data_IF_693689705845
#
_entry.id   IF_693689705845
#
_cell.length_a   1.000
_cell.length_b   1.000
_cell.length_c   1.000
_cell.angle_alpha   90.00
_cell.angle_beta   90.00
_cell.angle_gamma   90.00
#
_symmetry.space_group_name_H-M   'P 1'
#
loop_
_entity.id
_entity.type
_entity.pdbx_description
1 polymer ?
#
# COMPACT_ATOMS: atom_id res chain seq x y z
N UNK A 1 8.90 2.32 0.34
CA UNK A 1 8.97 1.07 -1.14
C UNK A 1 9.73 1.95 -1.96
N UNK A 2 9.43 3.13 -3.45
CA UNK A 2 10.35 2.92 -4.66
C UNK A 2 11.87 3.26 -4.04
N UNK A 3 12.28 3.92 -3.42
CA UNK A 3 13.79 4.10 -3.00
C UNK A 3 14.46 2.28 -3.13
N UNK A 4 13.54 1.84 -2.17
CA UNK A 4 13.91 0.00 -1.90
C UNK A 4 13.81 -0.98 -3.60
N UNK A 5 12.81 -0.13 -4.15
CA UNK A 5 12.73 -1.36 -5.35
C UNK A 5 13.82 -0.39 -6.07
N UNK A 6 14.20 1.06 -6.56
CA UNK A 6 15.39 1.40 -7.08
C UNK A 6 16.85 0.53 -6.49
N UNK A 7 16.97 0.60 -5.09
CA UNK A 7 18.17 -0.53 -4.95
C UNK A 7 18.33 -1.56 -5.12
N UNK A 8 16.86 -2.33 -5.14
CA UNK A 8 17.13 -4.12 -5.22
C UNK A 8 15.93 -4.36 -6.34
N UNK A 9 16.48 -4.28 -7.49
CA UNK A 9 15.58 -4.52 -8.58
C UNK A 9 15.42 -5.90 -8.70
N UNK A 10 14.49 -6.24 -9.43
CA UNK A 10 14.66 -7.78 -10.09
C UNK A 10 13.83 -8.65 -9.17
N UNK A 11 13.16 -8.51 -8.19
CA UNK A 11 12.50 -9.03 -7.10
C UNK A 11 10.91 -9.66 -8.09
N UNK A 12 10.55 -10.71 -7.90
CA UNK A 12 9.03 -10.74 -8.35
C UNK A 12 7.87 -9.95 -7.06
N UNK A 13 8.37 -9.12 -6.64
CA UNK A 13 7.37 -7.71 -6.17
C UNK A 13 8.12 -7.21 -4.67
N UNK A 14 7.35 -6.40 -3.86
CA UNK A 14 7.66 -5.34 -3.07
C UNK A 14 6.55 -5.53 -2.01
N UNK A 15 6.77 -5.91 -0.80
CA UNK A 15 5.83 -5.88 0.14
C UNK A 15 6.48 -4.52 0.97
N UNK A 16 5.36 -3.89 1.34
CA UNK A 16 5.46 -2.72 2.18
C UNK A 16 4.44 -3.38 3.50
N UNK A 17 4.80 -2.89 4.84
CA UNK A 17 4.39 -3.06 6.02
C UNK A 17 4.82 -2.22 7.11
N UNK A 18 3.70 -1.54 7.60
CA UNK A 18 3.43 -0.37 8.42
C UNK A 18 4.92 -0.67 9.96
N UNK A 19 4.96 -0.22 10.64
CA UNK A 19 5.87 -0.61 12.00
C UNK A 19 4.80 -0.94 12.98
N UNK A 20 3.46 -0.79 12.81
CA UNK A 20 2.36 -1.39 13.90
C UNK A 20 1.65 -1.57 13.18
N UNK A 21 1.75 -2.90 12.52
CA UNK A 21 0.94 -4.01 12.09
C UNK A 21 1.58 -5.11 12.31
N UNK A 22 0.79 -6.17 13.37
CA UNK A 22 0.97 -7.26 13.17
C UNK A 22 0.77 -8.31 12.31
N UNK A 23 1.40 -8.85 11.60
CA UNK A 23 1.75 -9.87 10.71
C UNK A 23 1.54 -11.14 10.77
N UNK A 24 0.97 -12.22 10.10
CA UNK A 24 0.64 -13.46 9.94
C UNK A 24 0.88 -13.72 8.38
N UNK A 25 2.12 -13.41 8.32
CA UNK A 25 2.89 -14.01 6.96
C UNK A 25 2.49 -15.09 6.17
N UNK A 26 1.96 -16.14 7.08
CA UNK A 26 2.00 -17.54 6.16
C UNK A 26 0.34 -17.60 5.66
N UNK A 27 -0.36 -16.33 6.45
CA UNK A 27 -1.44 -16.13 5.13
C UNK A 27 -1.12 -15.60 4.12
N UNK A 28 -0.39 -15.15 4.10
CA UNK A 28 -0.04 -14.40 2.60
C UNK A 28 1.32 -14.97 1.44
N UNK A 29 1.23 -16.93 1.99
CA UNK A 29 2.27 -17.28 1.15
C UNK A 29 1.49 -18.00 -0.37
N UNK A 30 0.20 -18.13 0.19
CA UNK A 30 -0.68 -18.19 -1.03
C UNK A 30 -1.45 -17.48 -2.01
N UNK A 31 -1.23 -16.06 -1.93
CA UNK A 31 -1.11 -15.16 -2.34
C UNK A 31 -0.40 -14.82 -3.78
N UNK A 32 -1.44 -14.69 -5.02
CA UNK A 32 -0.72 -14.47 -6.12
C UNK A 32 0.25 -12.93 -6.38
N UNK A 33 1.64 -13.42 -6.76
CA UNK A 33 2.44 -12.64 -6.63
C UNK A 33 1.90 -11.94 -7.87
N UNK A 34 1.72 -12.37 -8.89
CA UNK A 34 1.54 -11.20 -9.93
C UNK A 34 0.07 -9.96 -10.09
N UNK A 35 -0.41 -10.20 -8.75
CA UNK A 35 -1.30 -8.92 -8.57
C UNK A 35 -1.02 -7.99 -7.52
N UNK A 36 -1.19 -7.22 -7.84
CA UNK A 36 -1.59 -6.08 -6.63
C UNK A 36 -2.04 -6.47 -5.56
N UNK A 37 -1.61 -6.41 -4.24
CA UNK A 37 -2.65 -6.79 -2.86
C UNK A 37 -2.66 -5.72 -2.16
N UNK A 38 -3.77 -5.49 -1.28
CA UNK A 38 -4.36 -4.19 -1.14
C UNK A 38 -5.05 -4.89 0.35
N UNK A 39 -5.21 -4.17 1.64
CA UNK A 39 -5.86 -4.31 2.28
C UNK A 39 -7.71 -4.97 2.26
N UNK A 40 -8.38 -5.01 2.92
CA UNK A 40 -9.50 -5.83 3.28
C UNK A 40 -10.39 -4.93 2.40
N UNK A 41 -11.32 -5.87 0.87
CA UNK A 41 -12.28 -5.12 0.24
C UNK A 41 -13.25 -4.53 0.94
N UNK A 42 -13.00 -3.05 0.43
CA UNK A 42 -14.37 -1.80 0.44
C UNK A 42 -13.13 -1.24 1.70
N UNK A 43 -12.18 -1.28 1.89
CA UNK A 43 -11.63 -0.30 2.36
C UNK A 43 -10.84 0.80 1.84
N UNK A 44 -10.85 0.92 0.28
CA UNK A 44 -10.48 1.78 -0.40
C UNK A 44 -11.91 2.35 -1.05
N UNK A 45 -12.07 3.71 -1.05
CA UNK A 45 -13.19 4.64 -1.30
C UNK A 45 -12.41 5.63 -3.03
N UNK A 46 -13.05 6.66 -3.62
CA UNK A 46 -12.85 7.09 -4.43
C UNK A 46 -13.37 8.36 -4.15
N UNK A 47 -12.92 9.49 -3.95
CA UNK A 47 -13.02 10.58 -3.83
C UNK A 47 -13.23 11.65 -5.54
N UNK A 48 -14.36 12.40 -4.64
CA UNK A 48 -14.73 13.28 -6.00
C UNK A 48 -14.23 14.78 -5.09
N UNK A 49 -13.45 15.37 -6.05
CA UNK A 49 -13.20 16.71 -6.23
C UNK A 49 -13.91 17.74 -5.57
N UNK A 50 -15.38 17.63 -5.98
CA UNK A 50 -16.26 18.56 -6.14
C UNK A 50 -17.37 18.15 -4.87
N UNK A 51 -16.86 17.24 -4.38
CA UNK A 51 -18.15 16.78 -3.10
C UNK A 51 -17.04 16.70 -1.72
N UNK A 52 -17.51 17.77 -0.42
CA UNK A 52 -16.85 17.67 0.13
C UNK A 52 -16.54 16.04 0.95
N UNK A 53 -15.42 15.77 1.36
CA UNK A 53 -15.40 14.10 2.31
C UNK A 53 -15.34 14.85 3.54
N UNK A 54 -16.05 14.47 4.13
CA UNK A 54 -15.65 14.24 5.83
C UNK A 54 -14.30 13.45 6.34
N UNK A 55 -13.05 13.84 5.83
CA UNK A 55 -12.13 13.04 6.41
C UNK A 55 -10.79 14.39 6.25
N UNK A 56 -10.50 14.92 7.43
CA UNK A 56 -9.58 15.72 7.57
C UNK A 56 -8.67 15.48 6.76
N UNK A 57 -7.48 14.59 6.52
CA UNK A 57 -6.75 14.02 5.58
C UNK A 57 -7.16 14.88 3.78
N UNK A 58 -8.14 14.59 3.80
CA UNK A 58 -8.33 15.42 2.46
C UNK A 58 -8.81 16.48 2.08
N UNK A 59 -9.16 17.24 3.33
CA UNK A 59 -9.35 18.58 3.07
C UNK A 59 -8.56 19.20 3.81
N UNK A 60 -7.12 18.82 4.06
CA UNK A 60 -5.71 19.14 4.48
C UNK A 60 -4.63 19.49 2.91
N UNK A 61 -3.80 20.14 3.81
CA UNK A 61 -2.90 20.52 2.49
C UNK A 61 -1.79 19.45 1.86
N UNK A 62 -2.33 18.34 2.51
CA UNK A 62 -1.55 17.05 1.75
C UNK A 62 -2.56 16.48 1.05
N UNK A 63 -3.82 16.76 0.82
CA UNK A 63 -4.92 15.94 0.72
C UNK A 63 -5.44 16.11 -1.05
N UNK A 64 -7.24 16.64 -1.05
CA UNK A 64 -7.37 16.75 -2.45
C UNK A 64 -6.37 17.53 -3.46
N UNK A 65 -5.54 18.87 -3.05
CA UNK A 65 -5.13 20.18 -3.97
C UNK A 65 -4.13 18.76 -4.02
N UNK A 66 -3.29 18.25 -3.50
CA UNK A 66 -1.80 17.37 -4.14
C UNK A 66 -2.02 16.13 -4.62
N UNK A 67 -3.50 15.60 -4.67
CA UNK A 67 -3.23 14.52 -5.47
C UNK A 67 -4.21 15.24 -7.26
N UNK A 68 -4.52 16.37 -6.94
CA UNK A 68 -4.72 16.81 -8.51
C UNK A 68 -3.98 17.42 -8.71
N UNK A 69 -2.67 17.87 -8.03
CA UNK A 69 -1.70 18.59 -8.89
C UNK A 69 -0.86 17.32 -9.33
N UNK A 70 -0.71 16.17 -8.91
CA UNK A 70 -0.26 15.26 -9.19
C UNK A 70 -0.80 14.31 -10.84
N UNK A 71 -2.50 14.41 -10.42
CA UNK A 71 -2.74 14.08 -11.27
C UNK A 71 -2.52 15.02 -12.86
N UNK A 72 -3.06 16.51 -12.48
CA UNK A 72 -2.59 16.96 -13.95
C UNK A 72 -1.05 16.91 -14.59
N UNK A 73 -0.20 16.78 -13.78
CA UNK A 73 1.16 16.05 -14.42
C UNK A 73 1.69 15.16 -14.57
N UNK A 74 0.94 14.04 -14.31
CA UNK A 74 0.80 13.09 -15.14
C UNK A 74 -0.50 13.21 -16.75
N UNK A 75 -1.26 13.67 -16.46
CA UNK A 75 -2.16 14.19 -17.54
C UNK A 75 -1.49 15.12 -18.86
N UNK A 76 -0.36 15.35 -18.36
CA UNK A 76 0.40 16.91 -19.03
C UNK A 76 1.55 15.82 -19.66
N UNK A 77 2.47 14.71 -18.79
CA UNK A 77 3.18 13.59 -19.50
C UNK A 77 2.34 12.81 -20.87
N UNK A 78 1.21 12.83 -20.62
CA UNK A 78 0.19 11.91 -21.43
C UNK A 78 0.20 12.89 -22.99
N UNK A 79 0.44 13.85 -22.41
CA UNK A 79 -0.24 14.84 -23.96
C UNK A 79 1.35 15.12 -24.87
N UNK A 80 2.56 15.29 -23.61
CA UNK A 80 3.71 15.43 -24.18
C UNK A 80 4.55 13.99 -25.09
N UNK A 81 5.03 14.38 -25.63
CA UNK A 81 6.47 13.22 -26.74
C UNK A 81 6.63 12.00 -25.53
N UNK A 82 6.92 11.12 -25.73
CA UNK A 82 7.71 10.52 -25.05
C UNK A 82 9.08 10.47 -25.17
N UNK A 83 9.66 11.13 -25.82
CA UNK A 83 11.19 11.58 -25.96
C UNK A 83 11.25 13.07 -25.27
N UNK A 84 10.53 13.92 -24.66
CA UNK A 84 10.80 14.83 -23.66
C UNK A 84 11.06 14.66 -22.53
N UNK A 85 10.68 13.33 -21.87
CA UNK A 85 10.40 13.55 -20.32
C UNK A 85 10.64 12.45 -20.12
N UNK A 86 10.91 10.58 -20.89
CA UNK A 86 12.10 9.68 -20.32
C UNK A 86 12.94 9.88 -20.12
N UNK A 87 14.11 10.75 -20.67
CA UNK A 87 15.70 10.63 -20.38
C UNK A 87 15.72 11.44 -18.80
N UNK A 88 14.34 12.28 -18.27
CA UNK A 88 14.71 12.99 -17.26
C UNK A 88 14.35 12.10 -15.99
N UNK A 89 13.67 11.12 -16.33
CA UNK A 89 12.91 10.68 -14.69
C UNK A 89 13.90 9.06 -14.56
N UNK A 90 14.53 8.71 -15.71
CA UNK A 90 15.28 7.53 -15.59
C UNK A 90 16.70 8.20 -15.33
N UNK A 91 17.35 8.76 -14.29
CA UNK A 91 18.28 9.05 -14.20
C UNK A 91 19.41 8.17 -15.43
N UNK A 92 20.40 8.86 -15.60
CA UNK A 92 21.05 7.70 -16.25
C UNK A 92 22.19 6.98 -15.45
N UNK A 93 21.52 5.84 -15.75
CA UNK A 93 21.76 4.38 -15.27
C UNK A 93 23.07 4.14 -16.54
N UNK A 94 23.94 4.07 -16.47
CA UNK A 94 24.84 3.94 -17.17
C UNK A 94 25.03 1.69 -17.01
N UNK A 95 24.92 1.53 -18.07
CA UNK A 95 25.53 -0.37 -18.75
C UNK A 95 25.62 -0.98 -17.64
N UNK A 96 24.70 -1.97 -17.17
CA UNK A 96 24.75 -3.39 -16.83
C UNK A 96 23.30 -4.14 -17.36
N UNK A 97 23.80 -5.16 -18.07
CA UNK A 97 23.03 -6.12 -18.44
C UNK A 97 21.62 -6.86 -17.41
N UNK A 98 21.20 -5.69 -17.03
CA UNK A 98 20.22 -6.60 -16.62
C UNK A 98 18.60 -6.24 -17.05
N UNK A 99 17.53 -7.05 -17.23
CA UNK A 99 16.70 -7.17 -18.28
C UNK A 99 15.91 -6.17 -18.45
N UNK A 100 15.18 -6.06 -19.58
CA UNK A 100 14.45 -4.89 -20.22
C UNK A 100 13.20 -4.07 -18.81
N UNK A 101 13.56 -3.75 -18.15
CA UNK A 101 13.04 -2.79 -17.68
C UNK A 101 11.46 -2.42 -18.21
N UNK A 102 10.55 -2.87 -18.04
CA UNK A 102 9.22 -2.32 -18.93
C UNK A 102 9.46 -1.18 -18.49
N UNK A 103 8.75 -0.31 -19.67
CA UNK A 103 8.81 0.85 -19.87
C UNK A 103 7.29 1.25 -19.33
N UNK A 104 7.10 2.10 -18.09
CA UNK A 104 5.81 2.56 -18.09
C UNK A 104 5.07 3.32 -18.96
N UNK A 105 3.92 2.80 -19.10
CA UNK A 105 3.18 3.65 -20.15
C UNK A 105 2.29 4.37 -19.80
N UNK A 106 2.35 5.84 -19.70
CA UNK A 106 1.51 6.85 -19.03
C UNK A 106 -0.20 6.44 -19.55
N UNK A 107 -0.29 6.04 -20.94
CA UNK A 107 -1.36 5.81 -21.36
C UNK A 107 -2.10 4.97 -20.88
N UNK A 108 -1.53 3.43 -20.49
CA UNK A 108 -2.35 2.56 -19.79
C UNK A 108 -2.72 2.72 -18.86
N UNK A 109 -1.51 3.95 -17.76
CA UNK A 109 -2.03 3.90 -16.13
C UNK A 109 -3.26 5.10 -16.32
N UNK A 110 -3.53 5.91 -17.22
CA UNK A 110 -4.37 6.60 -17.36
C UNK A 110 -6.03 5.63 -17.84
N UNK A 111 -5.15 5.23 -18.41
CA UNK A 111 -6.89 4.14 -19.30
C UNK A 111 -7.19 3.47 -18.25
N UNK A 112 -6.22 2.34 -16.97
CA UNK A 112 -6.63 1.80 -15.79
C UNK A 112 -7.49 2.89 -15.01
N UNK A 113 -6.49 4.02 -14.83
CA UNK A 113 -7.13 4.92 -13.77
C UNK A 113 -8.73 5.44 -14.17
N UNK A 114 -9.09 5.71 -15.27
CA UNK A 114 -10.43 6.01 -16.01
C UNK A 114 -11.45 5.15 -15.52
N UNK A 115 -10.82 3.69 -16.09
CA UNK A 115 -12.12 2.42 -15.99
C UNK A 115 -11.99 2.23 -14.01
N UNK A 116 -10.87 2.56 -13.40
CA UNK A 116 -11.34 2.29 -11.76
C UNK A 116 -12.37 3.63 -11.25
N UNK A 117 -12.14 4.50 -12.03
CA UNK A 117 -12.93 5.82 -11.57
C UNK A 117 -14.48 6.01 -12.53
N UNK A 118 -15.02 5.11 -12.90
CA UNK A 118 -16.00 4.86 -13.72
C UNK A 118 -16.65 5.88 -14.95
N UNK A 119 -14.98 6.06 -15.72
CA UNK A 119 -15.14 7.05 -16.51
C UNK A 119 -14.51 8.54 -16.10
N UNK A 120 -14.42 8.58 -14.75
CA UNK A 120 -13.86 10.04 -14.36
C UNK A 120 -12.27 9.98 -13.77
N UNK A 121 -11.97 10.96 -13.58
CA UNK A 121 -10.37 11.04 -12.68
C UNK A 121 -10.55 11.12 -11.39
N UNK A 122 -10.94 10.50 -10.85
CA UNK A 122 -10.76 11.05 -8.78
C UNK A 122 -10.07 10.09 -8.69
N UNK A 123 -9.46 10.77 -6.97
CA UNK A 123 -8.31 10.18 -6.45
C UNK A 123 -8.81 9.18 -5.52
N UNK A 124 -8.38 8.00 -4.98
CA UNK A 124 -9.05 7.32 -4.49
C UNK A 124 -8.03 7.67 -2.85
N UNK A 125 -8.83 7.15 -1.59
CA UNK A 125 -8.35 7.10 -0.50
C UNK A 125 -8.77 5.68 -0.21
N UNK A 126 -7.46 5.16 1.21
CA UNK A 126 -7.59 3.70 1.84
C UNK A 126 -6.33 3.76 2.74
N UNK A 127 -6.54 2.80 3.29
CA UNK A 127 -5.71 2.48 4.33
C UNK A 127 -4.45 1.38 3.09
N UNK A 128 -3.28 2.29 3.96
CA UNK A 128 -2.09 1.46 2.87
C UNK A 128 -0.90 1.23 3.96
N UNK A 129 -1.20 0.07 4.62
CA UNK A 129 -0.19 0.23 5.92
C UNK A 129 0.28 -1.46 5.73
N UNK A 130 -0.50 -2.17 4.48
CA UNK A 130 0.37 -3.41 3.87
C UNK A 130 -0.79 -3.15 2.76
N UNK A 131 0.52 -3.25 1.82
CA UNK A 131 0.59 -4.00 0.39
C UNK A 131 1.95 -4.33 -0.04
N UNK A 132 0.96 -5.04 -1.71
CA UNK A 132 2.12 -5.32 -2.12
C UNK A 132 1.74 -4.77 -3.48
N UNK A 133 2.99 -5.13 -4.24
CA UNK A 133 3.17 -4.29 -5.79
C UNK A 133 4.38 -5.37 -6.40
N UNK A 134 3.50 -6.22 -7.47
CA UNK A 134 4.67 -7.51 -8.32
C UNK A 134 5.37 -6.45 -9.55
N UNK A 135 6.43 -6.87 -9.34
CA UNK A 135 7.62 -6.90 -9.91
C UNK A 135 7.80 -5.83 -11.10
N UNK A 136 6.72 -6.67 -12.37
CA UNK A 136 6.32 -6.00 -13.28
C UNK A 136 5.55 -4.55 -12.94
N UNK A 137 5.55 -3.93 -12.08
CA UNK A 137 4.62 -2.58 -11.86
C UNK A 137 5.66 -1.90 -11.10
N UNK A 138 7.05 -2.28 -10.81
CA UNK A 138 7.55 -1.68 -9.98
C UNK A 138 8.51 -0.53 -10.81
N UNK A 139 8.65 0.01 -11.81
CA UNK A 139 9.11 1.30 -12.61
C UNK A 139 7.53 2.07 -12.76
N UNK A 140 6.49 1.70 -12.75
CA UNK A 140 5.22 2.34 -12.62
C UNK A 140 5.21 3.39 -11.51
N UNK A 141 5.47 2.12 -10.30
CA UNK A 141 5.38 2.56 -9.15
C UNK A 141 6.43 3.68 -8.15
N UNK A 142 7.38 3.57 -8.97
CA UNK A 142 8.92 4.52 -8.68
C UNK A 142 8.38 5.64 -9.50
N UNK A 143 7.81 6.27 -10.98
CA UNK A 143 7.96 6.93 -11.34
C UNK A 143 6.55 8.10 -10.54
N UNK A 144 5.21 7.18 -10.31
CA UNK A 144 4.30 7.75 -9.97
C UNK A 144 4.55 8.09 -8.35
N UNK A 145 5.37 7.10 -7.47
CA UNK A 145 5.37 7.66 -6.53
C UNK A 145 6.75 8.84 -6.46
N UNK A 146 7.46 9.14 -7.47
CA UNK A 146 7.96 10.57 -7.62
C UNK A 146 7.05 11.36 -7.34
N UNK A 147 6.22 11.52 -8.13
CA UNK A 147 5.33 12.73 -8.72
C UNK A 147 4.39 13.14 -7.76
N UNK A 148 4.01 11.94 -6.73
CA UNK A 148 2.90 11.77 -6.02
C UNK A 148 3.68 12.24 -4.48
N UNK A 149 5.12 11.97 -4.49
CA UNK A 149 6.11 12.50 -3.85
C UNK A 149 6.08 14.50 -3.74
N UNK A 150 6.55 14.43 -4.88
CA UNK A 150 6.78 16.03 -5.58
C UNK A 150 5.91 17.18 -4.99
N UNK A 151 4.77 16.88 -5.15
CA UNK A 151 3.11 16.81 -4.82
C UNK A 151 3.09 16.83 -3.34
N UNK A 152 4.08 16.33 -2.39
CA UNK A 152 3.51 16.37 -0.88
C UNK A 152 1.96 15.57 -0.83
N UNK A 153 1.73 14.26 -1.39
CA UNK A 153 -0.05 13.92 -1.40
C UNK A 153 0.73 13.07 -0.38
N UNK A 154 -0.84 13.14 0.48
CA UNK A 154 -0.92 12.14 1.90
C UNK A 154 -1.01 10.53 1.69
N UNK A 155 -0.48 9.72 2.55
CA UNK A 155 0.44 8.25 1.80
C UNK A 155 -1.22 7.63 1.48
N UNK A 156 -2.35 7.96 2.42
CA UNK A 156 -3.72 6.96 1.94
C UNK A 156 -4.18 7.62 0.70
N UNK A 157 -3.85 8.89 -0.08
CA UNK A 157 -4.54 9.21 -1.26
C UNK A 157 -3.91 8.55 -2.28
N UNK A 158 -1.93 8.86 -2.03
CA UNK A 158 -1.21 8.60 -2.83
C UNK A 158 -1.57 7.16 -2.92
N UNK A 159 -1.04 6.06 -2.40
CA UNK A 159 -0.92 4.66 -2.99
C UNK A 159 -2.17 4.50 -3.29
N UNK A 160 -3.36 4.25 -2.70
CA UNK A 160 -4.43 3.69 -3.16
C UNK A 160 -4.56 4.49 -4.76
N UNK A 161 -4.31 5.62 -5.32
CA UNK A 161 -4.40 6.12 -6.37
C UNK A 161 -3.60 5.68 -7.27
N UNK A 162 -1.63 5.24 -6.97
CA UNK A 162 -1.19 5.19 -7.76
C UNK A 162 -1.55 3.69 -8.20
N UNK A 163 -1.78 2.53 -7.42
CA UNK A 163 -2.51 1.55 -7.96
C UNK A 163 -3.15 1.11 -8.59
N UNK A 164 -4.57 2.51 -8.43
CA UNK A 164 -5.51 2.25 -9.44
C UNK A 164 -4.77 2.85 -11.14
N UNK A 165 -3.29 3.23 -10.88
CA UNK A 165 -3.02 3.86 -12.15
C UNK A 165 -2.23 2.58 -13.12
N UNK A 166 -1.70 1.71 -12.14
CA UNK A 166 -1.14 0.46 -12.35
C UNK A 166 -1.69 -0.98 -12.73
N UNK A 167 -2.84 -0.59 -12.46
CA UNK A 167 -3.94 -1.81 -13.00
C UNK A 167 -5.56 -1.40 -12.64
N UNK A 168 -6.21 -2.52 -13.07
CA UNK A 168 -7.70 -2.06 -13.03
C UNK A 168 -7.83 -3.06 -11.24
N UNK A 169 -8.83 -2.28 -10.57
CA UNK A 169 -8.69 -2.94 -9.38
C UNK A 169 -9.11 -4.34 -9.47
N UNK A 170 -9.90 -4.89 -10.44
CA UNK A 170 -10.87 -5.80 -10.52
C UNK A 170 -10.00 -7.13 -10.61
N UNK A 171 -8.33 -6.62 -11.00
CA UNK A 171 -7.42 -8.01 -10.87
C UNK A 171 -6.77 -7.86 -9.06
N UNK A 172 -7.06 -7.35 -8.67
CA UNK A 172 -6.05 -6.98 -7.30
C UNK A 172 -6.55 -8.35 -6.54
N UNK A 173 -6.05 -8.56 -5.60
CA UNK A 173 -6.15 -9.48 -4.65
C UNK A 173 -6.22 -8.77 -3.38
N UNK A 174 -7.15 -8.82 -2.35
CA UNK A 174 -7.17 -8.18 -1.20
C UNK A 174 -6.87 -8.87 0.45
N UNK A 175 -5.87 -8.48 1.03
CA UNK A 175 -5.51 -9.11 2.10
C UNK A 175 -6.49 -9.16 2.79
N UNK A 176 -6.31 -10.56 3.56
CA UNK A 176 -7.27 -10.56 4.76
C UNK A 176 -7.11 -10.16 6.12
N UNK A 177 -7.44 -9.66 6.32
CA UNK A 177 -7.22 -8.03 7.60
C UNK A 177 -7.85 -7.08 8.31
N UNK A 178 -7.65 -7.01 9.53
CA UNK A 178 -8.47 -6.39 10.20
C UNK A 178 -7.84 -5.01 10.60
N UNK A 179 -8.52 -3.39 10.55
CA UNK A 179 -8.17 -2.68 11.11
C UNK A 179 -8.81 -2.29 12.42
N UNK A 180 -8.41 -1.90 13.32
CA UNK A 180 -9.11 -1.69 14.58
C UNK A 180 -9.65 -0.17 14.73
N UNK A 181 -10.36 -0.07 14.53
CA UNK A 181 -11.35 1.39 15.33
C UNK A 181 -10.32 2.08 16.15
N UNK A 182 -9.77 3.38 15.09
CA UNK A 182 -8.68 4.37 15.77
C UNK A 182 -8.60 5.72 15.51
N UNK A 183 -9.28 6.30 16.54
CA UNK A 183 -9.07 8.46 16.52
C UNK A 183 -8.80 8.12 17.84
N UNK A 184 -7.56 9.44 17.39
CA UNK A 184 -6.86 10.14 18.62
C UNK A 184 -8.13 10.51 19.74
N UNK A 185 -7.96 10.23 20.90
CA UNK A 185 -8.72 10.69 22.08
C UNK A 185 -9.83 9.71 22.42
N UNK A 186 -10.26 8.43 21.59
CA UNK A 186 -10.95 7.70 22.57
C UNK A 186 -9.58 6.39 23.00
N UNK A 187 -10.03 6.17 24.65
CA UNK A 187 -9.57 5.33 25.09
C UNK A 187 -10.35 3.92 24.31
N UNK A 188 -9.78 3.15 24.32
CA UNK A 188 -9.03 1.64 24.64
C UNK A 188 -9.05 1.14 23.27
N UNK A 189 -9.19 1.52 22.01
CA UNK A 189 -9.24 0.85 20.95
C UNK A 189 -8.16 0.03 20.31
N UNK A 190 -6.93 0.83 21.24
CA UNK A 190 -5.71 -0.31 20.90
C UNK A 190 -5.18 -0.99 21.56
N UNK A 191 -6.17 -1.45 22.79
CA UNK A 191 -5.43 -1.87 24.05
C UNK A 191 -5.80 -3.27 23.67
N UNK A 192 -4.84 -4.45 24.26
CA UNK A 192 -4.56 -5.92 24.07
C UNK A 192 -5.80 -6.48 24.25
N UNK A 193 -6.60 -6.05 24.76
CA UNK A 193 -7.97 -7.15 25.19
C UNK A 193 -9.15 -7.07 23.29
N UNK A 194 -8.73 -5.70 22.96
CA UNK A 194 -9.57 -5.52 21.30
C UNK A 194 -8.66 -5.96 20.46
N UNK A 195 -7.22 -6.41 20.84
CA UNK A 195 -6.57 -7.13 19.60
C UNK A 195 -6.90 -8.85 19.59
N UNK A 196 -6.90 -9.35 21.21
CA UNK A 196 -7.64 -10.29 21.50
C UNK A 196 -8.66 -10.74 20.72
N UNK A 197 -9.82 -9.72 21.02
CA UNK A 197 -11.23 -9.74 20.25
C UNK A 197 -11.18 -10.04 19.36
N UNK A 198 -10.45 -9.61 18.17
CA UNK A 198 -10.48 -9.85 16.61
C UNK A 198 -9.44 -10.69 16.16
N UNK A 199 -8.76 -11.07 16.81
CA UNK A 199 -7.53 -12.09 16.23
C UNK A 199 -8.29 -13.33 16.20
N UNK A 200 -7.18 -13.41 15.04
CA UNK A 200 -7.63 -14.97 14.20
C UNK A 200 -6.58 -15.26 13.49
N UNK A 201 -5.94 -16.62 13.79
CA UNK A 201 -4.99 -16.58 13.16
C UNK A 201 -5.17 -17.17 11.46
N UNK A 202 -6.54 -17.31 11.02
CA UNK A 202 -6.74 -16.88 9.37
C UNK A 202 -6.29 -15.60 8.46
N UNK A 203 -6.08 -14.44 9.68
CA UNK A 203 -6.31 -13.34 9.23
C UNK A 203 -4.69 -13.14 9.17
N UNK A 204 -4.53 -12.21 7.96
CA UNK A 204 -2.94 -11.85 7.44
C UNK A 204 -2.18 -11.00 8.09
N UNK A 205 -3.05 -9.69 8.82
CA UNK A 205 -2.99 -8.52 9.59
C UNK A 205 -3.40 -8.30 10.63
N UNK A 206 -2.95 -7.54 11.45
CA UNK A 206 -4.23 -6.69 11.84
C UNK A 206 -3.40 -5.25 12.54
N UNK A 207 -4.26 -4.07 12.15
CA UNK A 207 -3.67 -2.43 12.49
C UNK A 207 -4.43 -1.66 13.06
N UNK A 208 -3.78 -0.90 14.16
CA UNK A 208 -2.47 -0.95 14.50
C UNK A 208 -2.54 -1.41 15.53
N UNK A 209 -1.20 -2.43 15.67
CA UNK A 209 -0.60 -2.81 16.74
C UNK A 209 0.54 -1.85 17.54
N UNK A 210 0.41 -1.18 18.70
CA UNK A 210 1.63 -0.53 19.41
C UNK A 210 1.98 -0.47 20.37
N UNK A 211 3.29 -1.04 20.36
CA UNK A 211 4.49 -1.32 21.17
C UNK A 211 5.26 -0.35 22.18
N UNK A 212 4.97 0.11 21.40
CA UNK A 212 5.32 2.06 22.28
C UNK A 212 4.42 2.94 23.13
N UNK A 213 3.12 2.55 23.40
CA UNK A 213 2.27 3.56 23.88
C UNK A 213 2.09 3.29 25.31
N UNK A 214 2.29 3.95 26.15
CA UNK A 214 3.03 4.76 27.49
C UNK A 214 2.28 3.60 28.14
N UNK A 215 0.72 3.47 28.04
CA UNK A 215 -0.24 2.31 29.02
C UNK A 215 -0.42 1.12 28.27
N UNK A 216 0.07 0.65 27.24
CA UNK A 216 -0.16 -0.56 26.38
C UNK A 216 0.69 -1.02 25.89
N UNK A 217 1.91 -0.70 25.79
CA UNK A 217 2.83 -1.21 25.06
C UNK A 217 3.44 -2.56 26.00
N UNK A 218 3.50 -2.59 27.32
CA UNK A 218 3.83 -3.78 27.95
C UNK A 218 3.25 -4.63 27.64
N UNK A 219 1.61 -4.65 27.75
CA UNK A 219 1.02 -5.17 27.34
C UNK A 219 1.02 -6.45 26.04
N UNK A 220 0.94 -5.09 25.23
CA UNK A 220 1.04 -5.43 23.71
C UNK A 220 2.53 -6.48 23.51
N UNK A 221 3.53 -5.69 24.25
CA UNK A 221 4.77 -6.88 24.44
C UNK A 221 4.41 -8.16 24.80
N UNK A 222 4.18 -8.37 25.55
CA UNK A 222 3.48 -9.73 26.90
C UNK A 222 2.94 -10.27 25.31
N UNK A 223 1.92 -9.99 25.00
CA UNK A 223 0.83 -10.56 23.76
C UNK A 223 1.73 -10.93 22.94
N UNK A 224 2.67 -10.33 22.11
CA UNK A 224 3.45 -11.01 21.02
C UNK A 224 4.35 -11.63 21.34
N UNK A 225 4.48 -11.62 22.63
CA UNK A 225 5.47 -13.19 23.07
C UNK A 225 4.90 -13.79 23.12
N UNK A 226 3.40 -14.33 24.03
CA UNK A 226 2.75 -14.85 24.01
C UNK A 226 2.51 -15.63 22.78
N UNK A 227 2.05 -15.13 21.52
CA UNK A 227 1.74 -15.32 20.44
C UNK A 227 3.11 -16.01 19.61
N UNK A 228 4.04 -15.76 19.76
CA UNK A 228 5.45 -16.00 18.98
C UNK A 228 5.67 -17.54 19.78
N UNK A 229 5.31 -17.57 21.35
CA UNK A 229 5.67 -18.75 21.66
C UNK A 229 4.49 -20.10 21.16
N UNK A 230 3.46 -19.68 21.52
CA UNK A 230 2.53 -20.54 20.69
C UNK A 230 2.51 -21.18 19.48
N UNK A 231 2.99 -20.13 18.62
CA UNK A 231 3.30 -20.36 17.30
C UNK A 231 4.57 -20.94 17.35
N UNK A 232 5.48 -20.76 17.82
CA UNK A 232 7.24 -21.48 17.84
C UNK A 232 6.42 -23.00 18.05
N UNK A 233 5.45 -22.98 19.48
CA UNK A 233 5.29 -24.67 19.80
C UNK A 233 4.42 -25.59 18.83
N UNK A 234 3.62 -24.63 18.25
CA UNK A 234 2.77 -25.15 17.23
C UNK A 234 3.52 -25.76 15.85
N UNK A 235 4.65 -25.27 15.61
CA UNK A 235 5.81 -25.57 14.36
C UNK A 235 6.23 -27.13 15.01
N UNK A 236 6.91 -26.76 16.72
CA UNK A 236 7.59 -27.77 17.10
C UNK A 236 6.95 -29.20 16.41
N UNK A 237 5.48 -29.30 16.85
CA UNK A 237 4.80 -30.27 17.58
C UNK A 237 4.27 -30.90 15.93
N UNK A 238 4.19 -30.31 14.88
CA UNK A 238 4.32 -30.38 13.79
C UNK A 238 5.70 -31.49 12.63
N UNK A 239 6.36 -30.81 13.16
CA UNK A 239 8.15 -31.39 12.99
C UNK A 239 8.17 -32.56 13.59
N UNK A 240 7.72 -32.89 15.19
CA UNK A 240 7.33 -34.29 15.53
C UNK A 240 6.15 -35.21 14.95
N UNK A 241 5.48 -35.12 14.15
CA UNK A 241 4.82 -35.66 13.61
C UNK A 241 4.97 -36.26 12.21
N UNK A 242 6.34 -36.31 11.64
CA UNK A 242 6.69 -36.30 10.25
C UNK A 242 7.55 -37.24 10.23
#
# INVERSE_FOLDING_TARGET
MSRAMEKHPGYAGYLLINDDVMLNYWNLVGMDREKIWEGPKGTIKFLNYSIPANWYWWNSTWGMKTCQKAFNEIWALQQSSADDWLPRMIGNQDNGEHGKLSIWDVNESMNAFKQNGNGTFYCFRGRSDVFYIPGKFANGFQTLSYIFYKHRSFLEIAVPTMCRMLDRAENFEHIPGVYLPGRSGEPPVRRAEHFWQVYDKRIAFIHPFKLNYKHDGALNALLLRSWIKEYSDSLSKCERNE
#
